data_IF_359929291800
#
_entry.id   IF_359929291800
#
_cell.length_a   1.000
_cell.length_b   1.000
_cell.length_c   1.000
_cell.angle_alpha   90.00
_cell.angle_beta   90.00
_cell.angle_gamma   90.00
#
_symmetry.space_group_name_H-M   'P 1'
#
loop_
_entity.id
_entity.type
_entity.pdbx_description
1 polymer ?
#
# COMPACT_ATOMS: atom_id res chain seq x y z
N UNK A 1 -10.45 -23.19 -67.61
CA UNK A 1 -11.50 -22.43 -66.93
C UNK A 1 -10.68 -22.36 -66.02
N UNK A 2 -10.03 -21.29 -65.51
CA UNK A 2 -10.23 -19.85 -65.18
C UNK A 2 -11.53 -19.67 -63.72
N UNK A 3 -11.50 -19.46 -62.95
CA UNK A 3 -10.09 -18.24 -62.52
C UNK A 3 -9.56 -18.38 -60.74
N UNK A 4 -8.37 -17.88 -60.95
CA UNK A 4 -7.49 -17.20 -59.36
C UNK A 4 -7.95 -16.11 -59.54
N UNK A 5 -8.22 -15.28 -58.67
CA UNK A 5 -7.73 -13.62 -58.27
C UNK A 5 -7.53 -13.81 -56.37
N UNK A 6 -6.25 -13.73 -56.73
CA UNK A 6 -5.22 -12.54 -56.10
C UNK A 6 -5.62 -11.56 -54.81
N UNK A 7 -5.32 -11.51 -53.78
CA UNK A 7 -4.76 -10.69 -52.91
C UNK A 7 -3.52 -10.60 -52.22
N UNK A 8 -2.54 -9.80 -52.76
CA UNK A 8 -1.52 -9.78 -52.42
C UNK A 8 -1.40 -8.98 -50.79
N UNK A 9 -0.10 -9.25 -50.22
CA UNK A 9 0.96 -8.37 -49.11
C UNK A 9 0.36 -6.95 -48.58
N UNK A 10 0.05 -6.75 -47.59
CA UNK A 10 0.26 -5.56 -46.97
C UNK A 10 1.09 -6.34 -45.57
N UNK A 11 2.44 -6.16 -45.85
CA UNK A 11 3.36 -6.47 -44.33
C UNK A 11 3.11 -5.31 -43.32
N UNK A 12 2.84 -5.52 -41.93
CA UNK A 12 2.78 -4.53 -41.18
C UNK A 12 3.67 -5.87 -40.12
N UNK A 13 5.16 -5.39 -40.11
CA UNK A 13 6.32 -5.96 -39.13
C UNK A 13 5.56 -4.78 -38.11
N UNK A 14 5.24 -6.10 -36.82
CA UNK A 14 4.75 -5.68 -35.72
C UNK A 14 6.16 -5.85 -34.96
N UNK A 15 7.02 -4.85 -34.62
CA UNK A 15 7.95 -4.65 -33.71
C UNK A 15 8.01 -4.99 -32.38
N UNK A 16 7.78 -6.02 -32.33
CA UNK A 16 7.03 -6.46 -30.51
C UNK A 16 8.49 -6.55 -29.75
N UNK A 17 8.69 -5.39 -28.89
CA UNK A 17 9.86 -4.76 -28.00
C UNK A 17 9.60 -5.92 -27.01
N UNK A 18 10.10 -6.56 -27.05
CA UNK A 18 10.07 -7.23 -25.54
C UNK A 18 10.99 -6.68 -24.25
N UNK A 19 10.01 -5.89 -23.93
CA UNK A 19 10.84 -5.14 -22.68
C UNK A 19 10.90 -6.44 -22.07
N UNK A 20 12.17 -6.85 -21.11
CA UNK A 20 12.78 -7.72 -20.10
C UNK A 20 11.92 -7.11 -19.05
N UNK A 21 10.54 -7.80 -18.95
CA UNK A 21 10.04 -7.65 -17.77
C UNK A 21 11.20 -8.81 -16.71
N UNK A 22 12.06 -8.54 -15.87
CA UNK A 22 12.50 -9.23 -14.59
C UNK A 22 11.77 -9.58 -13.97
N UNK A 23 10.99 -10.58 -13.96
CA UNK A 23 10.04 -11.27 -13.28
C UNK A 23 11.04 -11.42 -11.76
N UNK A 24 10.63 -10.38 -10.60
CA UNK A 24 11.28 -11.12 -9.38
C UNK A 24 10.25 -11.59 -9.06
N UNK A 25 10.13 -12.79 -9.07
CA UNK A 25 9.75 -14.52 -8.25
C UNK A 25 10.72 -14.22 -7.03
N UNK A 26 10.15 -12.78 -5.72
CA UNK A 26 10.44 -13.15 -5.16
C UNK A 26 10.27 -14.80 -3.88
N UNK A 27 11.26 -15.38 -3.76
CA UNK A 27 10.48 -16.89 -2.54
C UNK A 27 9.61 -16.11 -1.89
N UNK A 28 8.91 -16.80 -1.07
CA UNK A 28 8.12 -16.76 -0.15
C UNK A 28 8.78 -16.49 1.05
N UNK A 29 8.62 -15.03 1.89
CA UNK A 29 9.63 -14.70 2.73
C UNK A 29 8.71 -15.28 3.89
N UNK A 30 9.13 -15.88 4.92
CA UNK A 30 9.17 -16.34 6.41
C UNK A 30 8.50 -15.18 6.94
N UNK A 31 7.06 -14.91 7.15
CA UNK A 31 6.80 -13.60 8.30
C UNK A 31 8.09 -13.79 9.36
N UNK A 32 8.44 -12.38 10.08
CA UNK A 32 9.45 -12.73 11.10
C UNK A 32 8.24 -13.02 12.81
N UNK A 33 8.33 -13.72 13.56
CA UNK A 33 7.83 -13.67 14.06
C UNK A 33 8.44 -13.82 15.99
N UNK A 34 7.77 -13.55 16.79
CA UNK A 34 7.80 -13.66 18.36
C UNK A 34 7.37 -14.57 18.90
N UNK A 35 8.43 -15.89 19.49
CA UNK A 35 7.48 -16.89 19.99
C UNK A 35 7.78 -16.77 21.99
N UNK A 36 6.01 -16.78 22.08
CA UNK A 36 5.82 -17.52 23.15
C UNK A 36 5.44 -18.99 24.17
N UNK A 37 6.06 -19.04 25.19
CA UNK A 37 5.86 -20.25 25.68
C UNK A 37 4.50 -19.71 26.42
N UNK A 38 3.60 -21.01 25.83
CA UNK A 38 1.98 -20.97 26.81
C UNK A 38 2.20 -21.76 27.44
N UNK A 39 1.45 -21.29 28.79
CA UNK A 39 1.61 -22.33 30.10
C UNK A 39 0.27 -22.31 30.34
N UNK A 40 0.16 -23.38 30.86
CA UNK A 40 -1.28 -23.80 31.70
C UNK A 40 -1.79 -23.40 32.51
N UNK A 41 -3.01 -23.64 33.14
CA UNK A 41 -3.58 -23.22 34.81
C UNK A 41 -2.33 -24.44 35.77
N UNK A 42 -2.05 -25.07 35.23
CA UNK A 42 -1.46 -26.18 36.37
C UNK A 42 -0.12 -25.87 36.40
N UNK A 43 0.79 -24.65 35.62
CA UNK A 43 2.15 -24.06 35.32
C UNK A 43 2.91 -24.97 34.78
N UNK A 44 1.88 -26.24 33.90
CA UNK A 44 2.60 -27.01 32.57
C UNK A 44 3.05 -26.56 31.42
N UNK A 45 4.20 -26.54 30.54
CA UNK A 45 4.12 -25.80 29.48
C UNK A 45 2.79 -26.50 28.24
N UNK A 46 1.93 -25.68 27.52
CA UNK A 46 0.88 -25.73 26.66
C UNK A 46 0.82 -25.72 25.14
N UNK A 47 2.28 -25.32 24.98
CA UNK A 47 2.47 -25.26 23.23
C UNK A 47 3.22 -24.15 23.61
N UNK A 48 3.46 -23.36 21.95
CA UNK A 48 4.37 -22.49 21.70
C UNK A 48 3.16 -21.27 20.81
N UNK A 49 3.38 -20.00 21.10
CA UNK A 49 2.66 -18.58 20.21
C UNK A 49 3.84 -18.34 19.05
N UNK A 50 3.57 -18.37 17.83
CA UNK A 50 4.11 -17.43 17.39
C UNK A 50 3.48 -16.61 16.85
N UNK A 51 3.84 -15.68 17.71
CA UNK A 51 2.64 -14.29 17.06
C UNK A 51 4.12 -12.74 16.03
N UNK A 52 3.03 -12.41 15.16
CA UNK A 52 3.91 -11.65 14.54
C UNK A 52 4.90 -10.77 14.90
N UNK A 53 6.04 -10.21 14.64
CA UNK A 53 7.23 -9.34 14.83
C UNK A 53 6.97 -8.19 14.06
N UNK A 54 6.18 -7.02 14.60
CA UNK A 54 5.80 -6.14 13.90
C UNK A 54 7.29 -5.22 13.77
N UNK A 55 8.12 -5.35 14.70
CA UNK A 55 9.09 -4.27 14.56
C UNK A 55 10.41 -5.44 13.67
N UNK A 56 10.05 -6.16 13.25
CA UNK A 56 10.42 -7.06 11.95
C UNK A 56 9.64 -7.37 10.81
N UNK A 57 8.99 -7.14 10.84
CA UNK A 57 7.67 -7.38 9.78
C UNK A 57 8.15 -5.96 9.35
N UNK A 58 8.02 -6.00 7.60
CA UNK A 58 7.95 -4.97 7.00
C UNK A 58 7.39 -5.16 5.70
N UNK A 59 6.55 -4.62 4.91
CA UNK A 59 6.04 -4.36 3.33
C UNK A 59 6.19 -5.64 2.34
N UNK A 60 7.89 -5.24 2.36
CA UNK A 60 8.57 -6.43 1.76
C UNK A 60 9.12 -7.84 2.49
N UNK A 61 8.49 -8.07 3.77
CA UNK A 61 8.87 -9.10 4.21
C UNK A 61 7.23 -9.72 3.51
N UNK A 62 6.40 -8.83 3.50
CA UNK A 62 5.11 -9.84 3.29
C UNK A 62 5.14 -10.64 1.96
N UNK A 63 6.33 -10.64 1.00
CA UNK A 63 6.10 -11.50 -0.04
C UNK A 63 5.32 -10.89 -1.14
N UNK A 64 4.35 -11.93 -1.93
CA UNK A 64 3.66 -11.88 -2.80
C UNK A 64 2.47 -12.13 -2.79
N UNK A 65 1.34 -12.23 -3.87
CA UNK A 65 0.19 -12.58 -4.12
C UNK A 65 -0.46 -13.68 -4.04
N UNK A 66 -1.11 -14.80 -3.19
CA UNK A 66 -1.08 -16.14 -4.00
C UNK A 66 -1.80 -16.77 -4.86
N UNK A 67 -2.75 -15.76 -4.85
CA UNK A 67 -4.22 -15.35 -5.94
C UNK A 67 -4.35 -13.94 -7.00
N UNK A 68 -4.50 -14.15 -7.95
CA UNK A 68 -4.36 -12.56 -9.22
C UNK A 68 -6.19 -12.64 -8.68
N UNK A 69 -5.80 -11.10 -9.02
CA UNK A 69 -6.70 -10.36 -8.46
C UNK A 69 -6.72 -8.99 -9.25
N UNK A 70 -8.07 -7.74 -9.15
CA UNK A 70 -8.00 -6.77 -9.79
C UNK A 70 -9.21 -5.59 -9.15
N UNK A 71 -9.16 -4.87 -9.60
CA UNK A 71 -9.78 -3.21 -8.80
C UNK A 71 -10.14 -2.58 -10.38
N UNK A 72 -11.50 -2.39 -10.66
CA UNK A 72 -11.36 -1.81 -11.85
C UNK A 72 -11.21 0.04 -11.60
N UNK A 73 -10.80 0.49 -12.39
CA UNK A 73 -10.85 2.04 -12.65
C UNK A 73 -12.18 3.08 -12.55
N UNK A 74 -13.01 2.62 -12.35
CA UNK A 74 -14.62 3.04 -11.98
C UNK A 74 -14.70 3.94 -11.03
N UNK A 75 -13.38 3.55 -10.20
CA UNK A 75 -13.97 3.73 -8.62
C UNK A 75 -12.44 4.97 -8.53
N UNK A 76 -11.75 5.50 -9.27
CA UNK A 76 -10.75 6.59 -9.02
C UNK A 76 -11.40 7.73 -8.36
N UNK A 77 -12.59 8.37 -9.04
CA UNK A 77 -12.83 9.23 -8.63
C UNK A 77 -13.07 9.57 -7.25
N UNK A 78 -13.60 8.03 -6.54
CA UNK A 78 -13.86 7.93 -4.87
C UNK A 78 -12.99 8.01 -4.01
N UNK A 79 -11.39 7.78 -4.14
CA UNK A 79 -10.56 7.77 -3.66
C UNK A 79 -9.67 8.85 -3.29
N UNK A 80 -9.41 9.24 -4.77
CA UNK A 80 -8.45 11.00 -4.77
C UNK A 80 -7.29 10.75 -5.19
N UNK A 81 -7.31 8.88 -5.69
CA UNK A 81 -5.71 8.41 -6.75
C UNK A 81 -6.66 6.80 -7.77
N UNK A 82 -5.64 7.43 -8.18
CA UNK A 82 -5.86 5.78 -9.29
C UNK A 82 -6.12 4.11 -8.57
N UNK A 83 -7.72 3.83 -8.65
CA UNK A 83 -7.75 2.62 -8.24
C UNK A 83 -7.32 1.36 -9.06
N UNK A 84 -7.50 1.89 -10.19
CA UNK A 84 -7.92 0.57 -11.21
C UNK A 84 -6.20 0.11 -11.15
N UNK A 85 -6.03 -0.88 -11.10
CA UNK A 85 -5.26 -2.62 -11.10
C UNK A 85 -5.81 -3.71 -11.48
N UNK A 86 -4.65 -4.69 -12.03
CA UNK A 86 -4.95 -5.90 -11.88
C UNK A 86 -2.92 -6.50 -11.04
N UNK A 87 -3.19 -7.75 -10.56
CA UNK A 87 -2.27 -8.24 -10.15
C UNK A 87 -2.41 -9.96 -10.52
N UNK A 88 -1.06 -10.64 -10.86
CA UNK A 88 -1.60 -11.76 -10.64
C UNK A 88 -0.63 -12.69 -9.64
N UNK A 89 -0.65 -14.14 -9.56
CA UNK A 89 -0.13 -14.79 -8.20
C UNK A 89 1.25 -14.58 -8.38
N UNK A 90 1.75 -14.53 -7.25
CA UNK A 90 3.35 -14.00 -7.12
C UNK A 90 3.92 -13.17 -7.78
N UNK A 91 3.06 -11.99 -7.90
CA UNK A 91 3.43 -10.45 -8.14
C UNK A 91 3.22 -10.53 -6.83
N UNK A 92 4.77 -9.19 -6.36
CA UNK A 92 5.05 -8.73 -5.27
C UNK A 92 3.92 -7.59 -4.47
N UNK A 93 4.05 -7.75 -3.12
CA UNK A 93 3.13 -6.97 -2.59
C UNK A 93 3.74 -5.88 -2.54
N UNK A 94 4.69 -5.11 -2.63
CA UNK A 94 5.18 -3.86 -3.30
C UNK A 94 5.08 -3.42 -4.62
N UNK A 95 4.91 -4.08 -5.34
CA UNK A 95 4.50 -3.74 -7.29
C UNK A 95 3.45 -3.54 -7.10
N UNK A 96 2.30 -3.67 -6.35
CA UNK A 96 0.53 -3.10 -6.61
C UNK A 96 -0.17 -2.87 -5.71
N UNK A 97 0.64 -2.84 -4.41
CA UNK A 97 0.13 -1.73 -3.09
C UNK A 97 0.63 -0.41 -3.61
N UNK A 98 -0.35 0.82 -3.89
CA UNK A 98 -0.23 2.03 -3.52
C UNK A 98 0.14 2.75 -2.45
N UNK A 99 0.43 3.93 -2.33
CA UNK A 99 0.65 4.08 -0.86
C UNK A 99 -0.86 4.88 -0.29
N UNK A 100 -1.61 5.37 -1.79
CA UNK A 100 -3.13 5.98 -1.15
C UNK A 100 -3.53 4.67 -0.76
N UNK A 101 -3.85 3.15 -0.27
CA UNK A 101 -4.25 1.82 -0.41
C UNK A 101 -3.57 2.18 1.42
N UNK A 102 -2.58 2.32 1.99
CA UNK A 102 -1.81 2.23 2.80
C UNK A 102 -1.95 3.39 3.63
N UNK A 103 -2.07 4.38 3.40
CA UNK A 103 -2.12 5.66 4.46
C UNK A 103 -3.07 5.91 5.30
N UNK A 104 -4.59 5.73 5.24
CA UNK A 104 -5.41 5.74 6.42
C UNK A 104 -5.13 4.97 7.62
N UNK A 105 -4.26 3.77 7.22
CA UNK A 105 -4.07 2.83 8.05
C UNK A 105 -2.63 2.64 8.89
N UNK A 106 -1.85 3.27 8.02
CA UNK A 106 0.05 3.34 8.16
C UNK A 106 0.12 4.74 8.58
N UNK A 107 -0.53 5.53 7.65
CA UNK A 107 0.13 7.53 8.14
C UNK A 107 1.20 7.28 7.35
N UNK A 108 0.79 6.72 5.81
CA UNK A 108 2.71 6.91 4.79
C UNK A 108 2.66 8.25 4.42
N UNK A 109 1.68 8.97 4.16
CA UNK A 109 1.81 10.80 3.97
C UNK A 109 2.31 11.52 4.92
N UNK A 110 2.05 11.21 5.96
CA UNK A 110 2.64 11.84 6.69
C UNK A 110 4.23 11.30 7.30
N UNK A 111 4.85 10.73 6.77
CA UNK A 111 6.48 10.17 6.82
C UNK A 111 7.24 11.59 6.12
N UNK A 112 8.40 11.93 6.62
CA UNK A 112 9.01 12.58 6.01
C UNK A 112 10.05 12.07 5.05
N UNK A 113 10.45 12.24 3.63
CA UNK A 113 11.42 11.74 3.18
C UNK A 113 12.81 11.33 4.02
N UNK A 114 13.26 12.39 4.36
CA UNK A 114 14.37 11.84 5.48
C UNK A 114 14.06 11.21 6.14
N UNK A 115 13.11 10.51 7.01
CA UNK A 115 12.68 9.80 8.03
C UNK A 115 12.50 8.47 7.24
N UNK A 116 11.98 8.28 6.33
CA UNK A 116 11.97 7.27 5.20
C UNK A 116 13.20 6.26 4.99
N UNK A 117 14.14 7.63 4.10
CA UNK A 117 15.47 7.21 4.52
C UNK A 117 16.10 6.75 5.79
N UNK A 118 15.99 7.37 6.75
CA UNK A 118 16.93 6.65 8.17
C UNK A 118 16.39 5.64 8.34
N UNK A 119 14.80 5.55 9.09
CA UNK A 119 14.18 4.14 9.57
C UNK A 119 14.54 2.44 8.32
N UNK A 120 14.49 2.88 7.29
CA UNK A 120 14.81 1.85 6.48
C UNK A 120 16.48 1.78 6.38
N UNK A 121 17.04 2.30 7.12
CA UNK A 121 18.79 1.60 7.35
C UNK A 121 19.90 2.21 6.52
N UNK A 122 19.34 3.35 5.77
CA UNK A 122 19.73 4.10 4.75
C UNK A 122 20.29 5.43 5.26
N UNK A 123 21.37 5.18 4.11
CA UNK A 123 21.81 6.98 4.13
C UNK A 123 21.25 8.10 3.72
N UNK A 124 21.05 9.56 4.03
CA UNK A 124 20.63 10.38 2.65
C UNK A 124 21.29 10.77 1.50
N UNK A 125 22.71 10.77 1.84
CA UNK A 125 23.56 10.79 0.60
C UNK A 125 23.83 9.73 -0.44
N UNK A 126 23.29 8.47 -0.11
CA UNK A 126 23.23 7.46 -0.91
C UNK A 126 21.61 7.31 -2.34
N UNK A 127 20.74 8.44 -1.67
CA UNK A 127 19.32 8.24 -1.95
C UNK A 127 19.33 9.43 -2.78
N UNK A 128 18.79 9.24 -4.13
CA UNK A 128 18.74 10.54 -5.33
C UNK A 128 17.14 10.72 -5.42
N UNK A 129 16.99 11.99 -6.01
CA UNK A 129 15.38 12.45 -6.29
C UNK A 129 14.58 11.49 -6.99
N UNK A 130 15.09 10.92 -8.02
CA UNK A 130 14.63 9.96 -8.87
C UNK A 130 13.98 8.62 -8.28
N UNK A 131 14.31 8.63 -6.68
CA UNK A 131 14.00 7.06 -6.07
C UNK A 131 12.81 7.48 -5.12
N UNK A 132 12.19 8.38 -4.97
CA UNK A 132 10.65 8.93 -4.63
C UNK A 132 10.21 9.22 -6.64
N UNK A 133 9.42 8.45 -6.43
CA UNK A 133 9.05 8.33 -7.75
C UNK A 133 8.01 9.33 -8.33
N UNK A 134 7.15 9.83 -6.95
CA UNK A 134 6.25 10.90 -7.47
C UNK A 134 7.22 12.44 -7.67
N UNK A 135 8.17 12.19 -7.49
CA UNK A 135 8.81 13.83 -7.64
C UNK A 135 9.26 14.02 -8.64
N UNK A 136 9.44 13.20 -9.83
CA UNK A 136 9.22 13.60 -11.81
C UNK A 136 7.87 13.79 -11.84
N UNK A 137 6.51 13.82 -10.76
CA UNK A 137 5.32 13.88 -11.42
C UNK A 137 5.08 15.41 -11.54
N UNK A 138 5.88 16.29 -10.32
CA UNK A 138 5.86 17.45 -9.71
C UNK A 138 6.53 18.12 -10.98
N UNK A 139 5.55 19.48 -11.19
CA UNK A 139 6.17 20.80 -11.44
C UNK A 139 7.44 21.90 -10.51
N UNK A 140 7.66 22.57 -11.34
CA UNK A 140 9.02 23.39 -10.30
C UNK A 140 7.97 24.20 -9.49
N UNK A 141 6.66 24.64 -9.55
CA UNK A 141 5.88 25.03 -9.01
C UNK A 141 5.28 24.23 -7.33
N UNK A 142 4.44 23.02 -8.06
CA UNK A 142 4.77 21.90 -6.99
C UNK A 142 5.14 21.55 -6.40
N UNK A 143 6.74 21.46 -6.63
CA UNK A 143 7.70 21.18 -6.22
C UNK A 143 8.55 22.18 -4.90
N UNK A 144 8.42 23.46 -5.06
CA UNK A 144 8.25 24.35 -4.48
C UNK A 144 6.96 24.62 -3.43
N UNK A 145 6.13 24.32 -3.65
CA UNK A 145 5.35 23.89 -2.63
C UNK A 145 5.42 23.09 -1.69
N UNK A 146 5.39 21.57 -2.09
CA UNK A 146 5.92 20.48 -1.41
C UNK A 146 7.65 21.11 0.12
N UNK A 147 8.38 21.85 -0.75
CA UNK A 147 9.68 22.23 0.32
C UNK A 147 9.47 23.69 0.20
N UNK A 148 8.45 24.35 1.48
CA UNK A 148 8.34 26.04 1.33
C UNK A 148 9.74 26.60 1.96
N UNK A 149 10.64 25.69 2.64
CA UNK A 149 11.79 26.28 2.21
C UNK A 149 12.94 26.64 1.61
N UNK A 150 12.40 26.01 0.15
CA UNK A 150 13.16 26.51 -0.92
C UNK A 150 12.45 27.89 -1.72
N UNK A 151 11.61 28.36 -0.58
CA UNK A 151 10.75 29.50 -1.34
C UNK A 151 12.29 31.06 -1.26
N UNK A 152 12.91 30.94 -0.19
CA UNK A 152 13.95 32.10 0.24
C UNK A 152 15.05 31.88 -0.29
N UNK A 153 15.08 30.27 -0.83
CA UNK A 153 16.76 30.02 -1.57
C UNK A 153 17.15 30.96 -3.04
N UNK A 154 18.40 31.22 -3.01
CA UNK A 154 18.50 32.01 -4.06
C UNK A 154 18.59 30.35 -5.24
N UNK A 155 17.75 30.82 -6.53
CA UNK A 155 17.48 29.56 -7.63
C UNK A 155 19.06 28.38 -7.59
N UNK A 156 19.59 29.11 -7.74
CA UNK A 156 21.54 28.89 -7.81
C UNK A 156 21.95 27.81 -6.61
N UNK A 157 20.85 27.98 -5.69
CA UNK A 157 21.57 26.92 -4.18
C UNK A 157 20.74 26.03 -4.29
N UNK A 158 19.62 25.94 -5.06
CA UNK A 158 18.63 24.74 -4.99
C UNK A 158 18.62 24.00 -6.66
N UNK A 159 19.96 22.61 -6.89
CA UNK A 159 20.45 22.28 -7.84
C UNK A 159 19.21 22.01 -9.18
N UNK A 160 17.84 21.56 -8.43
CA UNK A 160 17.73 20.85 -9.77
C UNK A 160 16.58 22.44 -10.22
N UNK A 161 16.45 23.32 -9.54
CA UNK A 161 15.68 24.67 -10.21
C UNK A 161 16.52 25.26 -11.48
N UNK A 162 17.94 25.06 -10.54
CA UNK A 162 18.76 25.86 -11.65
C UNK A 162 19.35 25.30 -12.49
N UNK A 163 19.21 23.88 -12.85
CA UNK A 163 19.03 23.18 -14.30
C UNK A 163 18.13 23.27 -14.89
N UNK A 164 16.69 23.44 -14.11
CA UNK A 164 15.53 23.87 -15.05
C UNK A 164 15.89 24.85 -15.34
N UNK A 165 16.34 25.89 -15.23
CA UNK A 165 16.65 27.55 -15.84
C UNK A 165 17.33 27.53 -16.63
N UNK A 166 18.42 27.19 -16.63
CA UNK A 166 19.49 26.18 -17.58
C UNK A 166 18.69 25.68 -18.50
N UNK A 167 17.99 24.59 -18.69
CA UNK A 167 17.38 24.08 -19.85
C UNK A 167 16.27 24.54 -20.75
N UNK A 168 15.70 25.47 -19.30
CA UNK A 168 14.17 26.66 -20.58
C UNK A 168 15.34 27.77 -21.04
N UNK A 169 16.69 28.14 -20.85
CA UNK A 169 16.71 29.59 -21.50
C UNK A 169 18.35 29.80 -21.18
N UNK A 170 19.00 28.62 -20.96
CA UNK A 170 20.45 28.68 -21.23
C UNK A 170 21.07 29.53 -20.77
N UNK A 171 22.19 30.76 -21.28
CA UNK A 171 22.64 31.83 -21.28
C UNK A 171 22.06 33.12 -20.33
N UNK A 172 20.81 32.84 -20.71
CA UNK A 172 19.84 34.07 -20.69
C UNK A 172 18.93 34.07 -19.54
N UNK A 173 18.98 32.69 -19.04
CA UNK A 173 18.54 32.33 -17.70
C UNK A 173 19.53 32.74 -16.31
N UNK A 174 20.64 33.22 -16.65
CA UNK A 174 22.09 33.47 -15.61
C UNK A 174 21.31 34.35 -14.46
N UNK A 175 20.33 35.38 -15.08
CA UNK A 175 19.92 36.61 -13.93
C UNK A 175 19.11 35.75 -12.97
N UNK A 176 18.31 34.87 -13.53
CA UNK A 176 17.16 34.53 -12.66
C UNK A 176 17.68 33.33 -11.42
N UNK A 177 19.38 33.02 -11.58
CA UNK A 177 19.58 32.00 -10.58
C UNK A 177 20.14 33.00 -9.51
N UNK A 178 20.46 34.56 -9.44
CA UNK A 178 20.46 35.05 -8.29
C UNK A 178 19.41 35.52 -7.48
N UNK A 179 18.28 35.04 -7.80
CA UNK A 179 16.92 35.21 -7.40
C UNK A 179 16.36 34.26 -6.51
N UNK A 180 15.50 34.92 -5.09
CA UNK A 180 15.11 33.43 -4.48
C UNK A 180 13.80 32.72 -5.36
N UNK A 181 13.82 31.57 -5.17
CA UNK A 181 12.78 30.56 -5.46
C UNK A 181 11.43 30.49 -5.46
N UNK A 182 11.01 31.71 -5.02
CA UNK A 182 9.57 32.32 -4.91
C UNK A 182 8.94 32.99 -6.05
N UNK A 183 10.29 33.79 -7.02
CA UNK A 183 10.10 34.19 -7.81
C UNK A 183 8.95 33.39 -9.06
N UNK A 184 9.68 32.04 -8.85
CA UNK A 184 8.99 30.91 -10.14
C UNK A 184 7.44 30.52 -9.59
N UNK A 185 7.04 30.98 -8.39
CA UNK A 185 5.71 30.73 -8.14
C UNK A 185 5.18 31.93 -8.19
N UNK A 186 5.57 33.05 -7.72
CA UNK A 186 4.47 33.96 -7.65
C UNK A 186 4.42 34.85 -9.04
N UNK A 187 3.07 34.68 -9.23
CA UNK A 187 2.39 35.54 -10.54
C UNK A 187 2.82 36.80 -10.57
N UNK A 188 3.01 37.52 -9.37
CA UNK A 188 3.99 38.76 -10.08
C UNK A 188 4.91 39.11 -10.66
N UNK A 189 4.89 38.38 -11.53
CA UNK A 189 5.98 38.80 -13.15
C UNK A 189 5.68 39.74 -13.41
N UNK A 190 4.19 40.58 -13.27
CA UNK A 190 4.03 41.67 -13.83
C UNK A 190 4.90 43.15 -13.37
N UNK A 191 5.27 42.69 -12.06
CA UNK A 191 5.98 44.16 -11.39
C UNK A 191 7.69 43.52 -11.55
N UNK A 192 7.80 42.39 -11.37
CA UNK A 192 9.31 42.34 -10.81
C UNK A 192 10.50 42.82 -12.55
N UNK A 193 9.81 42.08 -13.50
CA UNK A 193 10.24 42.61 -14.60
C UNK A 193 10.46 43.97 -15.17
N UNK A 194 9.52 45.02 -14.51
CA UNK A 194 9.65 45.92 -15.38
C UNK A 194 11.19 46.83 -14.51
N UNK A 195 11.99 46.52 -13.47
CA UNK A 195 13.06 46.83 -13.17
C UNK A 195 13.80 45.96 -13.22
N UNK A 196 13.98 44.62 -13.20
CA UNK A 196 14.99 44.01 -13.73
C UNK A 196 15.36 44.01 -15.48
N UNK A 197 16.19 45.77 -15.54
CA UNK A 197 16.66 46.19 -16.26
C UNK A 197 17.59 45.28 -17.24
N UNK A 198 17.31 44.53 -18.14
CA UNK A 198 17.81 43.85 -19.10
C UNK A 198 18.97 44.83 -20.00
N UNK A 199 20.16 44.38 -19.64
CA UNK A 199 21.46 45.37 -19.73
C UNK A 199 21.08 45.82 -20.87
N UNK A 200 22.29 47.52 -21.24
CA UNK A 200 21.66 48.80 -22.45
C UNK A 200 21.37 48.25 -23.47
N UNK A 201 22.21 46.67 -24.15
CA UNK A 201 22.03 45.53 -25.17
C UNK A 201 21.07 45.26 -25.85
N UNK A 202 19.66 45.28 -24.81
CA UNK A 202 18.29 44.36 -25.09
C UNK A 202 17.35 45.04 -25.58
N UNK A 203 17.69 46.69 -25.36
CA UNK A 203 16.85 47.54 -26.21
C UNK A 203 16.17 47.41 -27.04
N UNK A 204 17.08 46.90 -28.44
CA UNK A 204 17.05 46.95 -29.23
C UNK A 204 16.62 45.58 -29.56
N UNK A 205 15.87 45.24 -28.78
CA UNK A 205 15.07 43.64 -29.23
C UNK A 205 13.55 44.33 -28.78
N UNK A 206 13.14 45.54 -28.96
CA UNK A 206 11.58 46.00 -28.37
C UNK A 206 10.85 44.41 -29.15
N UNK A 207 10.45 43.28 -29.00
CA UNK A 207 9.56 42.83 -29.44
C UNK A 207 8.81 42.96 -28.19
N UNK A 208 7.38 43.28 -28.77
CA UNK A 208 6.05 43.86 -28.65
C UNK A 208 5.53 43.23 -27.45
N UNK A 209 6.29 42.07 -26.18
CA UNK A 209 5.44 41.26 -26.10
C UNK A 209 6.69 40.86 -24.21
N UNK A 210 6.50 41.58 -23.01
CA UNK A 210 7.23 41.25 -22.25
C UNK A 210 7.48 39.27 -22.38
N UNK A 211 9.04 38.95 -22.36
CA UNK A 211 8.71 36.91 -22.39
C UNK A 211 8.36 37.03 -21.20
N UNK A 212 6.96 36.12 -21.56
CA UNK A 212 6.61 35.24 -20.82
C UNK A 212 7.79 33.72 -19.88
N UNK A 213 8.21 34.55 -18.76
CA UNK A 213 9.34 33.65 -18.34
C UNK A 213 8.75 32.38 -17.18
N UNK A 214 7.99 31.33 -17.88
CA UNK A 214 7.05 30.50 -17.19
C UNK A 214 7.29 28.99 -17.25
N UNK A 215 8.41 29.20 -15.63
CA UNK A 215 8.82 28.08 -15.47
C UNK A 215 7.99 27.35 -14.37
N UNK A 216 6.97 27.78 -13.83
CA UNK A 216 6.01 27.02 -13.05
C UNK A 216 5.64 25.75 -13.65
N UNK A 217 5.23 25.66 -14.56
CA UNK A 217 4.90 24.37 -15.29
C UNK A 217 5.99 23.76 -15.84
N UNK A 218 7.24 23.54 -15.60
CA UNK A 218 8.09 23.10 -16.08
C UNK A 218 8.37 21.66 -15.22
N UNK A 219 8.06 20.24 -15.82
CA UNK A 219 7.81 18.84 -15.27
C UNK A 219 9.42 18.55 -15.00
N UNK A 220 9.57 18.53 -13.81
CA UNK A 220 10.89 17.70 -13.07
C UNK A 220 11.30 16.34 -13.34
N UNK A 221 10.46 15.66 -14.00
CA UNK A 221 10.52 14.71 -14.66
C UNK A 221 11.43 15.04 -16.14
N UNK A 222 11.51 16.09 -16.56
CA UNK A 222 12.12 16.62 -17.47
C UNK A 222 14.04 16.71 -17.22
N UNK A 223 13.84 16.63 -16.18
CA UNK A 223 15.37 16.78 -15.74
C UNK A 223 15.82 15.17 -15.01
N UNK A 224 17.70 15.15 -15.09
CA UNK A 224 18.14 13.91 -14.51
C UNK A 224 17.78 13.99 -13.03
N UNK A 225 16.91 13.31 -12.51
CA UNK A 225 16.79 13.41 -10.82
C UNK A 225 17.77 12.77 -10.22
N UNK A 226 18.79 11.63 -10.84
CA UNK A 226 19.35 10.86 -10.37
C UNK A 226 20.76 11.33 -9.87
N UNK A 227 21.02 13.17 -10.57
CA UNK A 227 21.93 13.33 -10.20
C UNK A 227 22.05 14.06 -8.78
N UNK A 228 20.92 14.54 -7.99
CA UNK A 228 20.32 14.62 -6.88
C UNK A 228 20.07 13.79 -5.79
N UNK A 229 21.40 13.73 -5.12
CA UNK A 229 20.78 13.26 -3.72
C UNK A 229 19.72 14.38 -2.98
N UNK A 230 19.24 13.32 -1.53
CA UNK A 230 18.09 13.86 -0.88
C UNK A 230 18.99 14.90 0.02
N UNK A 231 20.39 14.97 -0.03
CA UNK A 231 21.08 15.96 0.71
C UNK A 231 21.58 17.24 0.12
N UNK A 232 21.49 17.13 -1.73
CA UNK A 232 21.42 18.17 -2.25
C UNK A 232 20.48 19.16 -2.62
N UNK A 233 19.20 18.81 -1.53
CA UNK A 233 18.69 19.81 -1.63
C UNK A 233 17.89 20.08 -0.57
N UNK A 234 18.08 21.47 0.55
CA UNK A 234 18.11 21.81 1.83
C UNK A 234 16.93 22.08 1.72
N UNK A 235 16.14 21.25 3.43
CA UNK A 235 15.19 20.98 3.71
C UNK A 235 14.21 20.01 3.07
N UNK A 236 14.70 19.10 1.57
CA UNK A 236 13.99 18.51 1.26
C UNK A 236 13.57 16.93 2.28
N UNK A 237 14.75 17.25 2.85
CA UNK A 237 14.30 15.39 3.83
C UNK A 237 13.37 15.83 4.86
N UNK A 238 12.68 17.26 4.67
CA UNK A 238 11.86 17.75 5.95
C UNK A 238 10.55 17.28 5.48
N UNK A 239 10.37 17.39 3.95
CA UNK A 239 8.83 17.61 3.37
C UNK A 239 8.35 16.30 3.63
N UNK A 240 6.72 16.44 3.96
CA UNK A 240 6.15 14.77 4.12
C UNK A 240 5.79 14.73 2.51
N UNK A 241 5.37 13.30 2.45
CA UNK A 241 5.15 12.40 1.66
C UNK A 241 3.74 12.78 0.90
N UNK A 242 2.90 13.57 2.17
CA UNK A 242 1.61 14.16 1.56
C UNK A 242 1.68 15.31 0.85
N UNK A 243 2.84 16.18 1.03
CA UNK A 243 2.88 17.00 0.27
C UNK A 243 3.33 17.37 -1.29
N UNK A 244 3.60 16.39 -1.92
CA UNK A 244 3.70 16.12 -3.09
C UNK A 244 2.26 15.88 -4.01
N UNK A 245 2.02 16.33 -5.26
CA UNK A 245 0.68 16.09 -5.56
C UNK A 245 0.97 14.57 -6.46
N UNK A 246 -0.25 14.08 -6.54
CA UNK A 246 -0.51 12.39 -7.14
C UNK A 246 0.64 11.33 -6.28
N UNK A 247 1.04 11.82 -5.57
CA UNK A 247 1.79 10.93 -4.46
C UNK A 247 1.35 9.40 -4.02
N UNK A 248 0.06 9.49 -3.60
CA UNK A 248 -1.15 8.21 -3.44
C UNK A 248 -0.97 7.69 -4.64
N UNK A 249 -0.91 7.72 -5.86
CA UNK A 249 -0.35 7.13 -6.82
C UNK A 249 1.11 6.19 -7.01
N UNK A 250 1.20 6.57 -6.40
CA UNK A 250 2.79 5.37 -6.51
C UNK A 250 2.89 4.28 -5.65
N UNK A 251 3.38 3.59 -6.09
CA UNK A 251 3.65 2.00 -5.76
C UNK A 251 4.67 2.65 -4.49
N UNK A 252 4.34 1.05 -3.56
CA UNK A 252 5.74 0.82 -2.45
C UNK A 252 6.71 0.65 -3.14
N UNK A 253 6.55 -0.06 -3.84
CA UNK A 253 8.34 -0.08 -4.70
C UNK A 253 8.96 1.23 -5.37
N UNK A 254 8.25 1.87 -5.62
CA UNK A 254 8.67 3.31 -6.65
C UNK A 254 9.72 4.04 -5.25
N UNK A 255 9.22 4.10 -3.95
CA UNK A 255 9.89 4.91 -2.92
C UNK A 255 10.78 4.34 -2.07
N UNK A 256 12.32 4.38 -2.45
CA UNK A 256 13.39 3.99 -2.12
C UNK A 256 13.58 3.46 -0.89
N UNK A 257 13.71 3.04 0.23
CA UNK A 257 13.71 2.45 1.16
C UNK A 257 11.84 2.20 2.39
N UNK A 258 11.17 2.53 1.50
CA UNK A 258 9.93 2.86 2.19
C UNK A 258 9.09 1.01 2.55
N UNK A 259 9.25 0.13 1.70
CA UNK A 259 9.01 -1.23 1.73
C UNK A 259 10.11 -2.08 2.56
N UNK A 260 11.17 -0.63 3.40
CA UNK A 260 11.81 -1.74 4.67
C UNK A 260 11.95 -1.33 5.48
N UNK A 261 10.50 -0.58 6.10
CA UNK A 261 10.37 0.07 7.56
C UNK A 261 9.64 -0.95 7.73
N UNK A 262 10.12 -1.07 9.18
CA UNK A 262 9.18 -1.89 10.39
C UNK A 262 7.60 -1.60 10.10
N UNK A 263 6.27 -2.34 10.29
CA UNK A 263 4.97 -1.87 10.90
C UNK A 263 5.08 -1.01 11.99
N UNK A 264 5.91 -1.40 13.80
CA UNK A 264 5.82 -0.90 14.31
C UNK A 264 6.18 0.70 14.06
N UNK A 265 7.03 1.40 12.99
CA UNK A 265 8.26 2.38 12.80
C UNK A 265 6.86 3.11 11.81
N UNK A 266 5.95 3.01 11.57
CA UNK A 266 5.06 3.62 10.78
C UNK A 266 3.90 4.83 11.87
N UNK A 267 3.80 6.16 11.05
CA UNK A 267 2.95 6.84 11.49
C UNK A 267 1.82 6.26 12.98
N UNK A 268 0.89 5.47 11.90
CA UNK A 268 0.03 4.70 12.99
C UNK A 268 0.68 3.57 12.90
N UNK A 269 1.42 2.87 14.53
CA UNK A 269 2.04 1.63 13.99
C UNK A 269 0.91 0.72 14.78
N UNK A 270 1.45 -0.60 13.85
CA UNK A 270 0.70 -2.22 14.17
C UNK A 270 1.74 -2.47 15.31
N UNK A 271 0.89 -3.07 16.50
CA UNK A 271 1.61 -3.69 17.34
C UNK A 271 0.45 -4.87 17.89
N UNK A 272 1.42 -5.79 18.34
CA UNK A 272 1.43 -6.93 18.65
C UNK A 272 0.56 -6.84 19.89
N UNK A 273 -0.85 -7.36 20.01
CA UNK A 273 -2.18 -7.59 21.09
C UNK A 273 -1.73 -8.91 21.31
N UNK A 274 -1.68 -9.66 22.70
CA UNK A 274 -1.64 -11.22 23.17
C UNK A 274 -3.15 -11.21 23.52
N UNK A 275 -4.27 -10.28 23.07
CA UNK A 275 -5.61 -10.43 23.28
C UNK A 275 -6.31 -11.63 22.94
N UNK A 276 -7.11 -12.31 23.62
CA UNK A 276 -7.85 -13.41 22.71
C UNK A 276 -7.20 -14.27 22.04
N UNK A 277 -6.29 -15.25 22.66
CA UNK A 277 -5.45 -16.44 21.90
C UNK A 277 -5.94 -17.87 22.15
N UNK A 278 -6.22 -18.75 21.55
CA UNK A 278 -6.87 -19.70 21.20
C UNK A 278 -6.15 -20.88 20.64
N UNK A 279 -5.73 -22.40 21.05
CA UNK A 279 -5.19 -22.73 20.44
C UNK A 279 -6.13 -23.30 18.92
N UNK A 280 -5.81 -24.52 17.83
CA UNK A 280 -6.33 -24.93 17.38
C UNK A 280 -6.39 -26.35 17.29
N UNK A 281 -7.92 -27.01 17.70
CA UNK A 281 -7.94 -28.19 18.22
C UNK A 281 -8.26 -29.09 16.72
N UNK A 282 -8.85 -28.81 16.12
CA UNK A 282 -9.34 -29.65 15.12
C UNK A 282 -9.16 -28.72 13.38
N UNK A 283 -9.17 -29.64 12.72
CA UNK A 283 -8.93 -28.70 11.11
C UNK A 283 -10.47 -29.73 10.72
N UNK A 284 -11.41 -29.21 9.50
CA UNK A 284 -12.20 -29.98 9.13
C UNK A 284 -12.49 -29.05 8.23
N UNK A 285 -12.27 -29.66 6.79
CA UNK A 285 -12.09 -29.74 5.56
C UNK A 285 -13.33 -29.67 4.50
N UNK A 286 -14.43 -31.20 4.92
CA UNK A 286 -15.55 -31.01 4.32
C UNK A 286 -16.69 -31.22 5.71
N UNK A 287 -17.23 -29.81 6.66
CA UNK A 287 -17.76 -30.11 7.76
C UNK A 287 -18.84 -30.00 7.21
N UNK A 288 -19.83 -31.37 7.69
CA UNK A 288 -20.89 -31.47 7.29
C UNK A 288 -21.98 -30.98 8.18
N UNK A 289 -22.41 -29.87 8.29
CA UNK A 289 -23.43 -29.13 9.09
C UNK A 289 -23.40 -27.89 9.29
N UNK A 290 -24.53 -26.89 10.12
CA UNK A 290 -24.79 -25.39 10.64
C UNK A 290 -23.65 -25.06 11.30
N UNK A 291 -23.26 -24.30 11.37
CA UNK A 291 -22.43 -23.26 12.47
C UNK A 291 -23.63 -22.30 13.02
N UNK A 292 -23.71 -22.16 13.98
CA UNK A 292 -24.77 -20.96 14.60
C UNK A 292 -24.50 -19.58 14.63
N UNK A 293 -24.88 -18.41 14.94
CA UNK A 293 -24.86 -17.56 15.47
C UNK A 293 -23.98 -17.64 17.06
N UNK A 294 -22.99 -17.04 17.08
CA UNK A 294 -22.28 -17.22 18.62
C UNK A 294 -21.30 -18.16 18.75
N UNK A 295 -21.36 -19.16 17.86
CA UNK A 295 -20.54 -20.57 17.58
C UNK A 295 -19.50 -19.99 16.87
N UNK A 296 -19.24 -19.39 16.43
CA UNK A 296 -18.31 -18.31 14.81
C UNK A 296 -17.68 -17.48 15.76
N UNK A 297 -16.48 -17.21 15.47
CA UNK A 297 -15.17 -15.81 15.78
C UNK A 297 -15.04 -15.68 14.35
N UNK A 298 -15.99 -15.65 13.27
CA UNK A 298 -15.38 -15.05 12.01
C UNK A 298 -16.66 -14.08 11.40
N UNK A 299 -16.18 -13.18 10.82
CA UNK A 299 -16.61 -11.86 10.05
C UNK A 299 -16.23 -11.08 9.72
N UNK A 300 -16.80 -9.87 9.95
CA UNK A 300 -16.24 -8.69 9.54
C UNK A 300 -16.44 -7.10 10.34
N UNK A 301 -15.93 -6.06 10.78
CA UNK A 301 -16.53 -4.41 11.64
C UNK A 301 -17.95 -4.42 10.89
N UNK A 302 -18.33 -4.76 10.36
CA UNK A 302 -19.70 -4.60 9.47
C UNK A 302 -20.85 -5.81 10.21
N UNK A 303 -20.40 -6.93 9.74
CA UNK A 303 -21.74 -7.72 10.31
C UNK A 303 -21.20 -8.29 11.81
N UNK A 304 -20.04 -8.09 12.80
CA UNK A 304 -19.95 -8.41 13.62
C UNK A 304 -18.99 -9.81 13.66
N UNK A 305 -18.59 -10.16 14.99
CA UNK A 305 -17.68 -11.63 14.54
C UNK A 305 -18.11 -12.91 14.98
N UNK A 306 -19.51 -13.03 14.66
CA UNK A 306 -20.53 -14.07 14.95
C UNK A 306 -21.61 -14.50 14.09
N UNK A 307 -20.70 -14.34 12.38
CA UNK A 307 -21.51 -14.73 11.42
C UNK A 307 -21.76 -16.52 11.11
N UNK A 308 -23.12 -16.78 11.19
CA UNK A 308 -23.34 -18.48 10.94
C UNK A 308 -22.93 -18.84 9.81
N UNK A 309 -23.38 -19.95 9.60
CA UNK A 309 -22.87 -20.67 8.16
C UNK A 309 -24.01 -21.84 8.34
N UNK A 310 -24.37 -22.19 7.05
CA UNK A 310 -25.61 -23.30 6.71
C UNK A 310 -25.16 -24.53 6.40
N UNK A 311 -24.34 -24.96 5.74
CA UNK A 311 -23.77 -25.76 5.23
C UNK A 311 -22.37 -26.36 4.97
N UNK A 312 -22.10 -26.84 4.88
CA UNK A 312 -20.30 -27.34 4.38
C UNK A 312 -19.31 -26.41 4.39
N UNK A 313 -19.38 -26.06 6.23
CA UNK A 313 -18.26 -25.38 6.85
C UNK A 313 -17.45 -25.55 6.96
N UNK A 314 -16.25 -25.23 6.13
CA UNK A 314 -14.51 -25.65 6.30
C UNK A 314 -14.48 -24.46 7.10
N UNK A 315 -13.39 -25.01 8.32
CA UNK A 315 -13.17 -24.16 9.50
C UNK A 315 -12.40 -25.37 10.74
N UNK A 316 -11.39 -24.49 11.30
CA UNK A 316 -11.22 -24.81 12.33
C UNK A 316 -11.58 -24.64 13.47
N UNK A 317 -11.44 -25.60 14.41
CA UNK A 317 -12.49 -25.24 15.85
C UNK A 317 -11.41 -24.87 16.91
N UNK A 318 -11.92 -24.01 17.86
CA UNK A 318 -10.59 -23.37 18.61
C UNK A 318 -10.68 -24.28 20.04
N UNK A 319 -9.78 -24.41 20.67
CA UNK A 319 -10.29 -24.91 21.94
C UNK A 319 -9.66 -24.06 23.17
N UNK A 320 -9.36 -23.57 24.49
CA UNK A 320 -8.85 -23.06 25.21
C UNK A 320 -7.37 -23.47 25.99
N UNK A 321 -6.92 -22.95 27.40
CA UNK A 321 -5.65 -23.53 27.60
C UNK A 321 -6.62 -24.73 28.73
N UNK A 322 -7.38 -24.94 28.59
CA UNK A 322 -7.73 -26.37 29.54
C UNK A 322 -8.03 -27.49 29.44
N UNK A 323 -6.71 -28.05 28.79
CA UNK A 323 -6.38 -29.86 29.11
C UNK A 323 -6.91 -29.97 30.48
N UNK A 324 -7.25 -29.79 31.23
CA UNK A 324 -7.46 -30.33 32.85
C UNK A 324 -9.38 -29.69 33.50
N UNK A 325 -9.98 -29.89 32.93
CA UNK A 325 -11.11 -30.86 33.60
C UNK A 325 -11.89 -30.12 34.43
N UNK A 326 -11.92 -28.87 34.90
CA UNK A 326 -13.05 -28.02 35.34
C UNK A 326 -13.82 -27.41 34.33
N UNK A 327 -15.13 -26.61 34.93
CA UNK A 327 -16.11 -26.07 34.24
C UNK A 327 -16.06 -24.67 34.05
N UNK A 328 -14.60 -24.52 33.50
CA UNK A 328 -14.45 -22.12 33.41
C UNK A 328 -14.20 -22.36 31.33
N UNK A 329 -15.37 -22.41 30.87
CA UNK A 329 -14.54 -22.19 29.46
C UNK A 329 -14.85 -20.81 28.80
N UNK A 330 -13.70 -20.60 28.58
CA UNK A 330 -13.35 -19.57 27.94
C UNK A 330 -14.37 -19.33 26.63
N UNK A 331 -14.84 -18.04 26.19
CA UNK A 331 -15.37 -17.77 24.81
C UNK A 331 -15.25 -18.03 23.55
N UNK A 332 -13.60 -18.60 23.01
CA UNK A 332 -13.28 -19.25 22.31
C UNK A 332 -13.42 -20.33 22.50
N UNK A 333 -13.79 -21.90 23.33
CA UNK A 333 -13.96 -23.02 23.36
C UNK A 333 -14.93 -23.72 22.96
N UNK A 334 -14.90 -24.62 21.63
CA UNK A 334 -15.68 -25.35 20.59
C UNK A 334 -16.40 -23.68 19.75
N UNK A 335 -15.71 -22.59 19.57
CA UNK A 335 -15.26 -22.07 18.73
C UNK A 335 -15.25 -21.85 17.57
N UNK A 336 -15.75 -21.57 16.24
CA UNK A 336 -15.23 -22.26 14.35
C UNK A 336 -14.81 -21.26 14.14
N UNK A 337 -13.75 -21.30 13.48
CA UNK A 337 -12.71 -19.99 12.51
C UNK A 337 -12.88 -20.36 11.55
N UNK A 338 -13.86 -20.08 10.48
CA UNK A 338 -14.52 -20.13 9.12
C UNK A 338 -13.92 -19.72 7.97
N UNK A 339 -13.30 -21.00 6.97
CA UNK A 339 -12.72 -20.66 5.81
C UNK A 339 -13.30 -18.94 5.35
N UNK A 340 -12.29 -18.23 4.65
CA UNK A 340 -12.58 -16.75 4.17
C UNK A 340 -12.74 -16.75 2.73
N UNK A 341 -13.46 -17.90 1.98
CA UNK A 341 -13.47 -18.14 0.74
C UNK A 341 -14.17 -19.12 0.52
N UNK A 342 -14.66 -19.42 -0.62
CA UNK A 342 -15.27 -20.82 -1.32
C UNK A 342 -14.41 -21.50 -1.72
N UNK A 343 -14.40 -22.72 -1.34
CA UNK A 343 -13.74 -23.74 -1.79
C UNK A 343 -13.24 -24.29 -2.98
N UNK A 344 -14.32 -24.34 -3.94
CA UNK A 344 -14.52 -24.52 -4.94
C UNK A 344 -14.41 -23.33 -6.08
N UNK A 345 -14.46 -22.52 -5.88
CA UNK A 345 -14.26 -21.25 -6.69
C UNK A 345 -13.68 -20.13 -6.64
N UNK A 346 -13.15 -20.24 -5.20
CA UNK A 346 -12.72 -18.38 -4.52
C UNK A 346 -13.31 -17.58 -4.57
N UNK A 347 -14.51 -17.52 -4.98
CA UNK A 347 -15.55 -15.93 -5.05
C UNK A 347 -15.78 -15.83 -4.07
N UNK A 348 -15.95 -14.54 -3.33
CA UNK A 348 -16.20 -13.65 -2.62
C UNK A 348 -17.53 -13.15 -2.79
N UNK A 349 -18.43 -13.32 -4.14
CA UNK A 349 -19.19 -12.41 -4.95
C UNK A 349 -19.42 -12.62 -5.66
N UNK A 350 -21.07 -12.94 -5.95
CA UNK A 350 -22.09 -11.49 -5.48
C UNK A 350 -22.62 -12.51 -4.51
N UNK A 351 -22.62 -13.88 -4.54
CA UNK A 351 -23.52 -14.57 -2.88
C UNK A 351 -22.60 -16.09 -3.26
N UNK A 352 -21.96 -16.00 -2.27
CA UNK A 352 -20.89 -16.80 -1.68
C UNK A 352 -20.87 -16.85 -0.69
N UNK A 353 -21.52 -18.11 0.07
CA UNK A 353 -21.80 -17.96 1.85
C UNK A 353 -20.08 -17.42 2.36
N UNK A 354 -19.15 -17.71 1.89
CA UNK A 354 -18.16 -17.26 2.79
C UNK A 354 -17.52 -15.87 2.59
N UNK A 355 -18.58 -15.14 2.27
CA UNK A 355 -18.45 -13.04 2.00
C UNK A 355 -19.20 -12.48 2.79
N UNK A 356 -18.40 -11.84 3.68
CA UNK A 356 -19.53 -11.43 4.74
C UNK A 356 -19.49 -9.73 4.19
N UNK A 357 -20.54 -8.84 4.78
CA UNK A 357 -20.70 -7.59 4.44
C UNK A 357 -19.34 -6.75 5.32
N UNK A 358 -18.79 -6.10 4.32
CA UNK A 358 -17.86 -5.13 4.61
C UNK A 358 -17.64 -4.09 3.73
N UNK A 359 -16.48 -3.09 4.14
CA UNK A 359 -16.91 -1.57 3.62
C UNK A 359 -18.21 -0.68 4.31
N UNK A 360 -17.72 0.63 4.32
CA UNK A 360 -18.76 1.74 5.12
C UNK A 360 -18.69 2.90 4.04
N UNK A 361 -19.71 3.58 4.24
CA UNK A 361 -19.77 4.85 3.14
C UNK A 361 -19.97 4.55 1.81
N UNK A 362 -19.51 5.53 0.49
CA UNK A 362 -19.50 5.48 -0.61
C UNK A 362 -18.56 4.24 -1.05
N UNK A 363 -17.53 4.06 -0.56
CA UNK A 363 -16.50 3.32 -1.15
C UNK A 363 -17.05 1.75 -0.05
N UNK A 364 -17.96 1.61 0.56
CA UNK A 364 -18.01 0.10 0.60
C UNK A 364 -18.97 -0.77 -0.38
N UNK A 365 -18.99 0.01 -1.41
CA UNK A 365 -19.80 -1.11 -2.62
C UNK A 365 -18.37 -1.56 -3.59
N UNK A 366 -17.36 -1.02 -3.27
CA UNK A 366 -16.25 -1.91 -3.96
C UNK A 366 -16.61 -3.80 -3.52
N UNK A 367 -16.41 -4.04 -4.46
CA UNK A 367 -16.35 -5.76 -4.64
C UNK A 367 -17.44 -6.44 -3.64
N UNK A 368 -18.23 -6.09 -4.59
CA UNK A 368 -19.85 -6.40 -4.23
C UNK A 368 -20.32 -5.23 -2.62
N UNK A 369 -19.81 -4.76 -1.87
CA UNK A 369 -19.82 -4.47 -1.00
C UNK A 369 -19.19 -5.79 0.53
N UNK A 370 -18.23 -6.99 0.04
CA UNK A 370 -17.91 -8.32 0.26
C UNK A 370 -16.52 -7.89 0.68
N UNK A 371 -16.27 -9.01 1.69
CA UNK A 371 -14.89 -9.28 2.39
C UNK A 371 -14.93 -10.60 2.69
N UNK A 372 -13.59 -11.65 2.62
CA UNK A 372 -13.60 -12.50 3.50
C UNK A 372 -13.64 -12.94 4.57
N UNK A 373 -15.04 -13.43 4.87
CA UNK A 373 -14.77 -13.73 6.35
C UNK A 373 -13.86 -14.17 6.81
N UNK A 374 -13.25 -13.14 8.37
CA UNK A 374 -12.21 -12.87 9.28
C UNK A 374 -11.90 -12.19 10.75
N UNK A 375 -10.54 -12.12 10.92
CA UNK A 375 -10.89 -10.94 12.41
C UNK A 375 -9.86 -10.18 11.35
N UNK A 376 -9.35 -8.90 12.74
CA UNK A 376 -9.16 -8.11 12.61
C UNK A 376 -8.43 -7.95 13.78
N UNK A 377 -7.12 -8.66 14.38
CA UNK A 377 -6.60 -9.07 15.92
C UNK A 377 -5.98 -7.82 15.70
N UNK A 378 -5.45 -7.08 15.02
CA UNK A 378 -4.11 -5.83 14.87
C UNK A 378 -4.60 -4.37 14.57
N UNK A 379 -5.68 -4.45 14.88
CA UNK A 379 -6.70 -3.29 14.17
C UNK A 379 -6.58 -2.98 12.38
N UNK A 380 -7.17 -1.59 11.76
CA UNK A 380 -7.49 -1.72 11.03
C UNK A 380 -6.85 -1.79 9.39
N UNK A 381 -5.40 -2.11 10.22
CA UNK A 381 -4.15 -2.22 9.10
C UNK A 381 -4.74 -3.19 8.48
N UNK A 382 -4.82 -4.55 8.72
CA UNK A 382 -5.59 -5.44 7.36
C UNK A 382 -5.71 -6.64 8.14
N UNK A 383 -6.74 -7.21 7.30
CA UNK A 383 -8.22 -8.37 7.89
C UNK A 383 -6.76 -9.73 7.63
N UNK A 384 -7.17 -9.84 9.14
CA UNK A 384 -6.83 -12.17 8.64
C UNK A 384 -7.70 -12.59 8.12
N UNK A 385 -7.84 -13.73 7.41
CA UNK A 385 -8.61 -14.66 7.11
C UNK A 385 -8.26 -15.89 6.80
N UNK A 386 -8.83 -17.20 7.32
CA UNK A 386 -8.09 -18.22 7.11
C UNK A 386 -8.68 -18.70 5.46
N UNK A 387 -7.60 -19.29 4.93
CA UNK A 387 -7.52 -19.62 3.40
C UNK A 387 -7.04 -20.72 2.73
N UNK A 388 -6.83 -21.41 3.59
CA UNK A 388 -6.81 -22.95 3.19
C UNK A 388 -6.89 -23.93 4.72
N UNK A 389 -7.68 -25.02 4.58
CA UNK A 389 -7.61 -25.84 5.62
C UNK A 389 -7.42 -27.66 4.70
N UNK A 390 -6.39 -27.87 5.46
CA UNK A 390 -6.26 -29.94 4.70
C UNK A 390 -6.44 -30.57 5.86
N UNK A 391 -8.08 -31.30 6.14
CA UNK A 391 -7.75 -31.98 7.45
C UNK A 391 -7.06 -33.22 7.96
N UNK A 392 -6.34 -33.70 6.25
CA UNK A 392 -5.85 -34.84 6.06
C UNK A 392 -4.05 -34.55 6.39
N UNK A 393 -3.74 -33.56 6.55
CA UNK A 393 -2.63 -33.00 7.65
C UNK A 393 -2.49 -32.11 8.51
N UNK A 394 -3.89 -32.22 9.01
CA UNK A 394 -3.84 -31.03 10.14
C UNK A 394 -3.28 -29.89 9.81
N UNK A 395 -3.17 -29.45 8.35
CA UNK A 395 -2.56 -28.51 8.41
C UNK A 395 -3.91 -27.18 7.71
N UNK A 396 -3.57 -25.84 8.09
CA UNK A 396 -3.86 -24.57 7.71
C UNK A 396 -3.47 -23.54 7.58
N UNK A 397 -3.81 -22.55 6.81
CA UNK A 397 -3.08 -21.07 6.24
C UNK A 397 -4.06 -20.45 6.89
N UNK A 398 -3.43 -19.17 6.79
CA UNK A 398 -4.17 -17.31 6.42
C UNK A 398 -3.70 -16.48 5.79
N UNK A 399 -4.41 -15.55 5.63
CA UNK A 399 -3.65 -15.01 4.37
C UNK A 399 -4.27 -13.47 4.90
N UNK A 400 -3.59 -12.36 4.85
CA UNK A 400 -3.89 -10.69 4.69
C UNK A 400 -4.71 -10.20 3.70
N UNK A 401 -5.40 -9.40 4.42
CA UNK A 401 -6.18 -8.61 3.38
C UNK A 401 -6.30 -7.20 3.37
N UNK A 402 -5.77 -6.28 2.25
CA UNK A 402 -6.06 -4.64 2.76
C UNK A 402 -6.89 -4.19 1.98
N UNK A 403 -7.48 -2.55 2.88
CA UNK A 403 -8.82 -2.00 2.11
C UNK A 403 -8.11 -0.72 1.95
N UNK A 404 -9.57 0.31 1.55
CA UNK A 404 -8.85 1.70 0.75
C UNK A 404 -9.69 2.37 1.77
N UNK A 405 -9.21 3.22 2.30
CA UNK A 405 -10.17 4.52 3.01
C UNK A 405 -10.01 6.26 2.21
N UNK A 406 -11.00 6.48 2.39
CA UNK A 406 -10.99 8.13 2.30
C UNK A 406 -11.61 8.53 3.51
N UNK A 407 -10.78 9.13 4.09
CA UNK A 407 -11.85 9.68 5.58
C UNK A 407 -11.41 11.48 4.94
N UNK A 408 -11.93 12.42 5.07
CA UNK A 408 -11.80 14.00 5.82
C UNK A 408 -13.08 14.33 5.40
N UNK A 409 -13.25 15.11 4.47
CA UNK A 409 -14.21 16.27 3.75
C UNK A 409 -14.18 16.29 2.44
N UNK A 410 -15.43 15.69 1.55
CA UNK A 410 -16.09 14.60 2.09
C UNK A 410 -15.36 13.09 2.52
N UNK A 411 -16.14 12.86 3.82
CA UNK A 411 -15.75 11.27 4.02
C UNK A 411 -16.81 10.47 3.23
N UNK A 412 -16.01 9.44 2.59
CA UNK A 412 -16.02 8.34 1.46
C UNK A 412 -15.97 6.87 2.10
N UNK A 413 -15.73 7.14 3.52
CA UNK A 413 -15.60 5.70 3.95
C UNK A 413 -14.30 5.01 3.33
N UNK A 414 -15.00 3.82 3.70
CA UNK A 414 -13.60 2.63 3.06
C UNK A 414 -14.12 1.05 2.34
N UNK A 415 -13.51 1.02 1.72
CA UNK A 415 -13.77 -0.26 1.22
C UNK A 415 -13.95 -1.50 1.76
N UNK A 416 -14.41 -2.73 1.63
CA UNK A 416 -13.73 -3.78 2.24
C UNK A 416 -12.42 -4.59 1.88
N UNK A 417 -12.32 -5.61 3.38
CA UNK A 417 -10.83 -5.77 2.74
C UNK A 417 -10.92 -6.81 1.42
N UNK A 418 -10.55 -6.32 0.57
CA UNK A 418 -10.21 -7.18 -0.76
C UNK A 418 -9.14 -7.12 -1.87
N UNK A 419 -7.96 -6.71 -0.95
CA UNK A 419 -6.65 -6.47 -2.02
C UNK A 419 -5.65 -7.61 -1.04
N UNK A 420 -5.78 -9.05 -1.45
CA UNK A 420 -5.05 -9.95 -1.05
C UNK A 420 -5.73 -10.77 -2.31
N UNK A 421 -5.35 -12.34 -1.86
CA UNK A 421 -4.72 -12.53 -0.36
C UNK A 421 -2.89 -12.59 -0.66
N UNK A 422 -3.07 -12.57 0.69
CA UNK A 422 -1.16 -12.30 1.20
C UNK A 422 -0.99 -13.41 1.66
N UNK A 423 0.07 -14.35 1.69
CA UNK A 423 -0.11 -15.56 2.66
C UNK A 423 0.80 -14.80 3.58
N UNK A 424 0.31 -15.37 5.22
CA UNK A 424 0.49 -15.04 6.68
C UNK A 424 0.82 -15.98 7.36
N UNK A 425 0.67 -16.28 8.94
CA UNK A 425 1.01 -17.08 9.55
C UNK A 425 -0.07 -18.84 9.32
N UNK A 426 0.93 -19.57 9.57
CA UNK A 426 -0.12 -21.00 9.86
C UNK A 426 -0.85 -20.96 10.91
N UNK A 427 -1.80 -21.77 10.37
CA UNK A 427 -3.32 -21.89 11.58
C UNK A 427 -3.37 -23.50 11.90
N UNK A 428 -2.16 -24.20 11.75
CA UNK A 428 -1.85 -25.61 12.21
C UNK A 428 -2.38 -26.60 13.30
N UNK A 429 -2.73 -27.12 13.56
CA UNK A 429 -3.14 -28.00 14.38
C UNK A 429 -2.19 -28.21 15.82
N UNK A 430 -2.61 -27.91 16.51
CA UNK A 430 -2.18 -27.23 17.99
C UNK A 430 -1.32 -25.97 17.98
N UNK A 431 -1.47 -25.50 16.92
CA UNK A 431 -0.87 -23.98 16.92
C UNK A 431 -1.75 -23.15 17.72
N UNK A 432 -0.95 -22.12 18.55
CA UNK A 432 -1.39 -20.93 19.27
C UNK A 432 -2.18 -19.50 17.97
N UNK A 433 -3.28 -19.33 18.69
CA UNK A 433 -3.52 -18.21 17.36
C UNK A 433 -3.81 -16.86 18.03
N UNK A 434 -3.76 -16.03 17.54
CA UNK A 434 -4.40 -14.64 18.20
C UNK A 434 -5.81 -14.02 17.47
N UNK A 435 -6.80 -14.11 17.81
CA UNK A 435 -8.00 -14.14 17.64
C UNK A 435 -8.60 -12.36 17.74
N UNK A 436 -7.63 -11.86 18.69
CA UNK A 436 -7.56 -10.03 19.22
C UNK A 436 -9.04 -9.40 19.47
N UNK A 437 -9.01 -8.72 19.89
CA UNK A 437 -10.29 -8.34 20.75
C UNK A 437 -11.89 -8.49 20.16
N UNK A 438 -12.06 -8.12 19.00
CA UNK A 438 -13.39 -8.62 18.33
C UNK A 438 -13.84 -7.46 18.36
N UNK A 439 -13.70 -6.14 17.80
CA UNK A 439 -14.89 -5.16 18.10
C UNK A 439 -16.33 -5.36 17.32
#
# INVERSE_FOLDING_TARGET
>A
MNLLKLFTSVGLGLSLTFSNFRSNTVKAANIPTVTYDMVGEDNLPAGILEAPDFSSITFRSLGSFSESGFISGDYDRYAGYGLGRQWYRGDAVIDVLKLGDIDDSFGVGRLKLGEIVVKSARQPSDVTLDQFGFIKNQTVASFIKANPRLKERLIQDVPPLADAIALMYGDRGSALLELPARILIENEQKKLFTEFSLNKNVKNLAQTKPPKFDVSEFEMGNLDLSKYSLESVEGIGDSFVEDYEDWKDEHLSDIEGLADISFDDFPNPIATTLAFISRVDAIWSDAQGEIKPGQSVSGSNQAGYAVPCQQNCAHIELDDLENSGRDIRWISEGRRWMLGKDPYNANICPEAPWGVNGGEGVLGILNCGKEPTGRNPFGPGFKIALWSVDETKDEASTAIFFRICQRGIPDLGCTPYFIGPIPFLPANRESWIILGPGI
#
